data_IF_331451477005
#
_entry.id   IF_331451477005
#
_cell.length_a   1.000
_cell.length_b   1.000
_cell.length_c   1.000
_cell.angle_alpha   90.00
_cell.angle_beta   90.00
_cell.angle_gamma   90.00
#
_symmetry.space_group_name_H-M   'P 1'
#
loop_
_entity.id
_entity.type
_entity.pdbx_description
1 polymer ?
#
# COMPACT_ATOMS: atom_id res chain seq x y z
N UNK A 1 -70.80 36.26 -28.13
CA UNK A 1 -69.68 35.58 -29.12
C UNK A 1 -69.85 33.98 -28.07
N UNK A 2 -69.50 33.28 -29.38
CA UNK A 2 -69.11 31.60 -28.25
C UNK A 2 -66.99 31.49 -28.15
N UNK A 3 -67.21 31.55 -26.91
CA UNK A 3 -65.77 31.13 -26.26
C UNK A 3 -64.89 30.25 -27.74
N UNK A 4 -63.55 30.67 -27.87
CA UNK A 4 -62.87 29.64 -28.71
C UNK A 4 -63.66 29.78 -30.42
N UNK A 5 -64.73 30.37 -30.38
CA UNK A 5 -64.70 30.89 -32.11
C UNK A 5 -65.24 32.00 -33.01
N UNK A 6 -65.06 32.40 -33.67
CA UNK A 6 -65.26 33.89 -34.32
C UNK A 6 -66.49 34.03 -35.29
N UNK A 7 -67.05 34.62 -35.13
CA UNK A 7 -67.76 34.99 -36.38
C UNK A 7 -67.14 34.93 -38.15
N UNK A 8 -67.63 33.72 -38.84
CA UNK A 8 -67.45 33.97 -40.45
C UNK A 8 -68.24 34.29 -40.95
N UNK A 9 -69.77 34.45 -40.88
CA UNK A 9 -70.98 35.07 -41.83
C UNK A 9 -72.08 34.40 -41.93
N UNK A 10 -73.03 34.58 -42.49
CA UNK A 10 -74.04 33.52 -42.64
C UNK A 10 -74.03 32.69 -43.58
N UNK A 11 -74.85 31.54 -43.33
CA UNK A 11 -74.91 30.40 -44.66
C UNK A 11 -75.47 30.95 -45.66
N UNK A 12 -75.19 30.42 -46.74
CA UNK A 12 -75.85 30.94 -47.94
C UNK A 12 -76.97 30.43 -48.20
N UNK A 13 -77.83 29.36 -47.64
CA UNK A 13 -79.14 29.20 -47.21
C UNK A 13 -79.94 30.04 -46.40
N UNK A 14 -78.92 30.86 -45.40
CA UNK A 14 -79.40 31.92 -44.23
C UNK A 14 -80.70 32.66 -44.81
N UNK A 15 -81.58 32.81 -44.22
CA UNK A 15 -82.48 34.07 -44.80
C UNK A 15 -81.97 35.66 -43.73
N UNK A 16 -82.35 36.53 -44.68
CA UNK A 16 -81.51 37.72 -44.18
C UNK A 16 -81.66 37.89 -42.41
N UNK A 17 -80.40 38.52 -41.98
CA UNK A 17 -80.41 38.86 -39.87
C UNK A 17 -81.85 40.23 -39.90
N UNK A 18 -82.14 40.88 -41.03
CA UNK A 18 -82.84 41.91 -40.46
C UNK A 18 -83.77 41.65 -42.03
N UNK A 19 -84.55 41.89 -41.44
CA UNK A 19 -85.94 42.37 -42.59
C UNK A 19 -87.80 42.37 -42.01
N UNK A 20 -88.59 42.56 -42.99
CA UNK A 20 -90.15 42.19 -42.53
C UNK A 20 -90.73 40.39 -42.09
N UNK A 21 -91.06 40.06 -41.07
CA UNK A 21 -91.97 39.25 -40.92
C UNK A 21 -92.84 39.37 -41.50
N UNK A 22 -92.33 37.67 -42.50
CA UNK A 22 -93.76 37.25 -43.45
C UNK A 22 -94.26 36.04 -42.91
N UNK A 23 -95.80 35.66 -43.47
CA UNK A 23 -96.00 34.35 -43.19
C UNK A 23 -95.84 33.21 -43.71
N UNK A 24 -95.16 31.64 -42.85
CA UNK A 24 -93.96 30.69 -43.12
C UNK A 24 -92.66 31.04 -42.42
N UNK A 25 -92.35 29.64 -42.42
CA UNK A 25 -90.97 29.59 -41.32
C UNK A 25 -89.21 30.69 -42.17
N UNK A 26 -88.92 31.53 -41.37
CA UNK A 26 -87.43 31.81 -41.58
C UNK A 26 -86.74 30.98 -40.82
N UNK A 27 -85.34 30.83 -41.54
CA UNK A 27 -84.01 30.21 -40.63
C UNK A 27 -83.00 31.07 -40.81
N UNK A 28 -82.77 31.84 -39.95
CA UNK A 28 -81.66 32.74 -40.02
C UNK A 28 -80.26 32.17 -39.51
N UNK A 29 -79.14 31.76 -40.02
CA UNK A 29 -78.60 30.19 -39.59
C UNK A 29 -77.01 31.39 -39.69
N UNK A 30 -76.08 31.41 -38.48
CA UNK A 30 -75.15 32.05 -38.54
C UNK A 30 -73.51 31.54 -38.39
N UNK A 31 -72.55 31.09 -39.27
CA UNK A 31 -71.83 30.24 -38.82
C UNK A 31 -70.79 30.63 -38.55
N UNK A 32 -69.60 30.49 -37.55
CA UNK A 32 -68.67 29.87 -36.82
C UNK A 32 -67.64 29.22 -37.30
N UNK A 33 -66.40 29.38 -37.05
CA UNK A 33 -65.39 28.78 -37.04
C UNK A 33 -64.39 28.66 -35.48
N UNK A 34 -64.02 27.79 -35.21
CA UNK A 34 -62.99 27.44 -34.14
C UNK A 34 -61.49 28.17 -34.51
N UNK A 35 -61.64 28.66 -33.94
CA UNK A 35 -60.34 29.14 -32.95
C UNK A 35 -59.05 28.22 -32.88
N UNK A 36 -58.38 28.27 -34.32
CA UNK A 36 -56.95 27.50 -33.80
C UNK A 36 -56.75 27.88 -32.89
N UNK A 37 -56.03 27.12 -31.61
CA UNK A 37 -55.12 26.94 -30.77
C UNK A 37 -54.14 26.71 -31.08
N UNK A 38 -52.99 27.28 -30.73
CA UNK A 38 -51.71 26.95 -31.42
C UNK A 38 -51.42 25.84 -30.53
N UNK A 39 -51.15 24.53 -30.69
CA UNK A 39 -50.27 23.57 -29.91
C UNK A 39 -49.08 23.74 -29.69
N UNK A 40 -48.93 23.99 -28.21
CA UNK A 40 -47.34 24.12 -27.63
C UNK A 40 -46.70 22.84 -27.79
N UNK A 41 -45.67 23.47 -28.70
CA UNK A 41 -44.74 21.86 -29.37
C UNK A 41 -43.94 21.91 -27.71
N UNK A 42 -43.86 20.41 -28.11
CA UNK A 42 -42.89 19.56 -26.51
C UNK A 42 -41.57 19.27 -26.39
N UNK A 43 -40.81 19.09 -25.62
CA UNK A 43 -39.77 17.94 -25.65
C UNK A 43 -38.84 17.79 -24.15
N UNK A 44 -38.45 16.73 -24.16
CA UNK A 44 -38.31 16.28 -23.04
C UNK A 44 -36.45 16.40 -22.53
N UNK A 45 -35.39 16.18 -21.66
CA UNK A 45 -34.62 16.34 -21.14
C UNK A 45 -34.29 15.39 -20.80
N UNK A 46 -32.96 14.44 -20.65
CA UNK A 46 -32.42 13.51 -19.49
C UNK A 46 -31.30 13.52 -19.32
N UNK A 47 -30.19 13.04 -18.49
CA UNK A 47 -29.44 13.13 -18.16
C UNK A 47 -28.43 11.53 -17.64
N UNK A 48 -27.43 11.21 -18.10
CA UNK A 48 -26.96 9.41 -17.75
C UNK A 48 -25.81 9.90 -17.41
N UNK A 49 -25.05 9.29 -16.36
CA UNK A 49 -23.60 9.16 -16.10
C UNK A 49 -23.11 7.75 -16.52
N UNK A 50 -22.39 7.64 -17.56
CA UNK A 50 -21.68 6.34 -17.74
C UNK A 50 -20.02 6.38 -17.47
N UNK A 51 -19.07 5.42 -17.88
CA UNK A 51 -18.20 5.42 -17.42
C UNK A 51 -17.53 4.98 -18.61
N UNK A 52 -16.01 5.13 -19.35
CA UNK A 52 -15.40 4.66 -20.51
C UNK A 52 -16.01 3.09 -21.25
N UNK A 53 -16.03 1.99 -20.12
CA UNK A 53 -16.04 0.78 -21.01
C UNK A 53 -18.34 0.82 -20.82
N UNK A 54 -18.67 1.98 -20.93
CA UNK A 54 -20.11 1.59 -20.92
C UNK A 54 -20.81 1.52 -19.98
N UNK A 55 -20.58 1.07 -18.88
CA UNK A 55 -21.22 0.92 -17.20
C UNK A 55 -22.14 1.93 -17.04
N UNK A 56 -22.89 1.83 -16.40
CA UNK A 56 -24.02 3.42 -16.01
C UNK A 56 -23.75 3.77 -14.56
N UNK A 57 -23.07 4.80 -14.06
CA UNK A 57 -22.87 4.92 -12.50
C UNK A 57 -24.26 5.27 -12.19
N UNK A 58 -24.89 5.71 -12.51
CA UNK A 58 -26.32 5.97 -12.01
C UNK A 58 -27.21 6.16 -12.99
N UNK A 59 -28.87 5.75 -12.48
CA UNK A 59 -30.09 5.76 -13.61
C UNK A 59 -30.04 6.84 -13.89
N UNK A 60 -30.88 6.86 -15.35
CA UNK A 60 -31.41 7.84 -15.81
C UNK A 60 -31.91 8.96 -15.47
N UNK A 61 -31.80 10.13 -15.10
CA UNK A 61 -32.41 11.01 -14.52
C UNK A 61 -33.33 12.22 -15.75
N UNK A 62 -34.50 12.21 -15.26
CA UNK A 62 -34.98 13.37 -16.22
C UNK A 62 -35.11 15.05 -15.60
N UNK A 63 -34.60 15.31 -16.97
CA UNK A 63 -33.84 17.06 -15.93
C UNK A 63 -35.51 17.85 -16.35
N UNK A 64 -36.30 17.27 -17.70
CA UNK A 64 -37.30 18.25 -17.96
C UNK A 64 -38.35 17.12 -18.58
N UNK A 65 -39.51 17.13 -18.48
CA UNK A 65 -40.45 16.40 -19.03
C UNK A 65 -41.46 16.73 -19.91
N UNK A 66 -42.07 16.79 -20.99
CA UNK A 66 -43.15 17.44 -21.75
C UNK A 66 -42.98 18.67 -21.87
N UNK A 67 -41.85 19.60 -21.49
CA UNK A 67 -41.84 21.16 -21.03
C UNK A 67 -41.98 21.52 -22.98
N UNK A 68 -42.46 22.98 -22.95
CA UNK A 68 -42.37 23.51 -23.59
C UNK A 68 -40.93 24.18 -24.56
N UNK A 69 -41.28 24.02 -26.06
CA UNK A 69 -40.20 24.21 -26.70
C UNK A 69 -39.48 25.65 -26.34
N UNK A 70 -38.12 25.98 -26.26
CA UNK A 70 -37.69 27.18 -25.75
C UNK A 70 -37.55 27.38 -24.21
N UNK A 71 -37.80 26.55 -23.44
CA UNK A 71 -37.50 26.25 -21.53
C UNK A 71 -35.96 25.86 -21.76
N UNK A 72 -35.26 27.06 -20.77
CA UNK A 72 -33.91 26.72 -20.60
C UNK A 72 -33.72 25.39 -19.98
N UNK A 73 -32.82 24.74 -20.12
CA UNK A 73 -32.11 23.17 -19.75
C UNK A 73 -30.55 23.56 -19.03
N UNK A 74 -29.92 23.20 -18.10
CA UNK A 74 -28.60 22.82 -17.32
C UNK A 74 -28.66 21.37 -16.46
N UNK A 75 -27.34 21.04 -17.09
CA UNK A 75 -27.27 19.64 -16.26
C UNK A 75 -25.30 20.25 -16.00
N UNK A 76 -25.41 19.46 -15.05
CA UNK A 76 -23.78 19.29 -14.12
C UNK A 76 -23.33 18.00 -14.40
N UNK A 77 -21.85 17.99 -14.42
CA UNK A 77 -21.52 16.78 -13.97
C UNK A 77 -21.49 16.72 -12.18
N UNK A 78 -20.89 15.53 -11.86
CA UNK A 78 -21.45 14.36 -10.38
C UNK A 78 -19.66 14.12 -10.27
N UNK A 79 -19.78 14.02 -8.75
CA UNK A 79 -18.37 13.33 -8.11
C UNK A 79 -18.75 11.72 -8.09
N UNK A 80 -18.26 11.16 -8.62
CA UNK A 80 -18.45 9.39 -7.70
C UNK A 80 -17.39 9.08 -7.66
N UNK A 81 -17.42 8.22 -6.47
CA UNK A 81 -16.11 7.45 -5.78
C UNK A 81 -15.01 6.53 -6.30
N UNK A 82 -13.97 6.89 -6.61
CA UNK A 82 -13.10 6.04 -7.51
C UNK A 82 -13.06 6.50 -8.88
N UNK A 83 -13.88 7.42 -9.00
CA UNK A 83 -13.85 7.73 -10.93
C UNK A 83 -13.44 9.38 -11.03
N UNK A 84 -13.11 9.67 -12.28
CA UNK A 84 -12.86 11.23 -12.41
C UNK A 84 -13.66 11.51 -13.81
N UNK A 85 -13.81 12.47 -13.87
CA UNK A 85 -14.99 13.17 -15.55
C UNK A 85 -13.63 12.99 -16.71
N UNK A 86 -14.18 12.38 -17.63
CA UNK A 86 -13.71 12.48 -18.85
C UNK A 86 -13.63 13.31 -19.96
N UNK A 87 -15.19 13.64 -19.65
CA UNK A 87 -15.96 14.35 -21.16
C UNK A 87 -17.74 14.24 -21.15
N UNK A 88 -17.63 14.54 -21.82
CA UNK A 88 -19.05 14.20 -22.68
C UNK A 88 -19.20 13.12 -23.62
N UNK A 89 -20.26 12.27 -23.69
CA UNK A 89 -20.02 11.46 -24.99
C UNK A 89 -20.14 11.76 -26.48
N UNK A 90 -19.66 11.39 -27.11
CA UNK A 90 -19.35 11.95 -28.87
C UNK A 90 -21.24 12.22 -28.93
N UNK A 91 -22.02 11.49 -28.67
CA UNK A 91 -23.63 11.29 -29.04
C UNK A 91 -24.20 11.77 -28.38
N UNK A 92 -23.91 12.97 -26.97
CA UNK A 92 -24.61 13.78 -26.52
C UNK A 92 -25.01 15.14 -26.95
N UNK A 93 -25.93 15.42 -26.62
CA UNK A 93 -26.22 16.75 -26.79
C UNK A 93 -25.94 17.83 -25.73
N UNK A 94 -25.74 18.97 -25.86
CA UNK A 94 -24.60 20.01 -25.38
C UNK A 94 -25.91 19.83 -23.37
N UNK A 95 -24.80 20.02 -22.61
CA UNK A 95 -25.28 19.92 -21.10
C UNK A 95 -25.97 21.28 -20.51
N UNK A 96 -26.30 22.65 -21.56
CA UNK A 96 -26.65 23.50 -21.59
C UNK A 96 -27.41 24.04 -22.80
N UNK A 97 -28.95 24.31 -22.95
CA UNK A 97 -29.88 24.75 -24.07
C UNK A 97 -31.24 24.95 -23.86
N UNK A 98 -31.59 24.91 -24.62
CA UNK A 98 -33.21 24.95 -24.65
C UNK A 98 -33.76 23.51 -25.05
N UNK A 99 -35.34 23.45 -24.94
CA UNK A 99 -35.90 22.43 -25.34
C UNK A 99 -36.09 22.74 -26.48
N UNK A 100 -35.91 21.80 -27.49
CA UNK A 100 -36.30 21.38 -28.55
C UNK A 100 -37.36 20.47 -29.30
N UNK A 101 -38.46 20.14 -29.65
CA UNK A 101 -39.43 19.29 -30.08
C UNK A 101 -38.34 17.86 -30.19
N UNK A 102 -39.50 16.87 -29.45
CA UNK A 102 -38.27 15.82 -29.21
C UNK A 102 -37.57 15.62 -27.91
N UNK A 103 -37.16 14.36 -27.49
CA UNK A 103 -35.83 14.05 -26.30
C UNK A 103 -34.30 14.60 -27.10
N UNK A 104 -33.71 15.42 -26.01
CA UNK A 104 -32.81 15.33 -26.14
C UNK A 104 -31.92 14.27 -25.00
N UNK A 105 -30.33 13.89 -24.93
CA UNK A 105 -29.83 13.15 -24.31
C UNK A 105 -28.87 13.05 -23.70
N UNK A 106 -28.41 14.02 -22.48
CA UNK A 106 -27.04 14.41 -22.04
C UNK A 106 -26.31 13.27 -21.31
N UNK A 107 -24.80 13.21 -21.74
CA UNK A 107 -24.01 12.11 -21.25
C UNK A 107 -22.96 12.01 -20.75
N UNK A 108 -22.43 11.76 -19.62
CA UNK A 108 -21.19 12.31 -18.87
C UNK A 108 -20.30 11.00 -18.56
N UNK A 109 -19.10 10.93 -18.91
CA UNK A 109 -18.43 10.01 -19.31
C UNK A 109 -17.51 9.93 -18.18
N UNK A 110 -16.99 9.21 -17.28
CA UNK A 110 -15.91 8.77 -16.43
C UNK A 110 -15.10 7.60 -16.49
N UNK A 111 -13.97 7.83 -16.15
CA UNK A 111 -12.97 6.73 -15.97
C UNK A 111 -12.64 6.38 -14.61
N UNK A 112 -12.42 5.18 -14.59
CA UNK A 112 -12.08 4.58 -13.21
C UNK A 112 -10.67 5.35 -12.48
N UNK A 113 -10.26 5.29 -11.40
CA UNK A 113 -9.70 6.14 -10.92
C UNK A 113 -8.49 4.60 -10.82
N UNK A 114 -7.34 4.73 -10.96
CA UNK A 114 -6.24 3.64 -10.91
C UNK A 114 -5.80 3.58 -9.15
N UNK A 115 -6.70 2.24 -9.10
CA UNK A 115 -6.12 1.89 -7.62
C UNK A 115 -4.98 1.49 -7.12
N UNK A 116 -4.32 2.71 -6.53
CA UNK A 116 -3.02 2.68 -5.70
C UNK A 116 -3.00 1.81 -4.75
N UNK A 117 -1.79 0.93 -4.81
CA UNK A 117 -2.03 -0.06 -3.64
C UNK A 117 -1.62 0.67 -2.50
N UNK A 118 -2.41 0.80 -1.35
CA UNK A 118 -1.90 1.40 -0.53
C UNK A 118 -1.33 0.45 0.85
N UNK A 119 -0.54 -0.66 0.33
CA UNK A 119 0.10 -1.64 0.87
C UNK A 119 1.40 -0.66 0.67
N UNK A 120 2.31 -0.53 2.28
CA UNK A 120 3.49 -0.09 2.02
C UNK A 120 4.25 -1.77 1.77
N UNK A 121 4.82 -1.68 0.74
CA UNK A 121 5.68 -3.44 0.52
C UNK A 121 6.41 -3.11 1.68
N UNK A 122 6.35 -3.76 2.64
CA UNK A 122 7.35 -4.07 4.17
C UNK A 122 8.56 -4.82 3.49
N UNK A 123 10.03 -3.41 3.49
CA UNK A 123 11.50 -3.54 3.12
C UNK A 123 11.80 -4.99 4.37
N UNK A 124 12.44 -5.53 3.76
CA UNK A 124 13.06 -6.94 4.53
C UNK A 124 14.29 -7.05 4.61
N UNK A 125 15.12 -7.36 5.48
CA UNK A 125 16.73 -7.83 5.40
C UNK A 125 17.22 -8.81 6.28
N UNK A 126 18.36 -9.23 5.76
CA UNK A 126 18.54 -10.42 6.66
C UNK A 126 20.19 -10.39 7.03
N UNK A 127 20.23 -11.11 7.99
CA UNK A 127 21.45 -10.57 9.07
C UNK A 127 22.38 -11.51 8.61
N UNK A 128 23.83 -11.98 8.50
CA UNK A 128 24.34 -13.40 8.65
C UNK A 128 25.87 -13.21 9.31
N UNK A 129 26.14 -13.81 10.25
CA UNK A 129 27.40 -13.58 10.90
C UNK A 129 28.32 -15.47 10.27
N UNK A 130 29.93 -14.56 10.31
CA UNK A 130 31.03 -15.78 10.27
C UNK A 130 32.04 -15.55 11.00
N UNK A 131 33.17 -16.04 10.75
CA UNK A 131 34.37 -16.00 11.97
C UNK A 131 35.41 -16.91 11.05
N UNK A 132 36.84 -16.09 10.75
CA UNK A 132 37.52 -16.35 10.30
C UNK A 132 38.64 -16.07 10.64
N UNK A 133 39.97 -16.46 10.31
CA UNK A 133 41.12 -15.95 10.65
C UNK A 133 41.69 -14.89 10.06
N UNK A 134 43.05 -14.23 10.81
CA UNK A 134 43.81 -13.05 9.57
C UNK A 134 43.86 -12.94 8.48
N UNK A 135 43.84 -14.47 7.76
CA UNK A 135 43.95 -14.28 6.43
C UNK A 135 42.44 -14.40 5.70
N UNK A 136 41.70 -14.38 6.27
CA UNK A 136 40.16 -14.43 5.79
C UNK A 136 39.54 -15.55 5.59
N UNK A 137 40.48 -16.61 6.03
CA UNK A 137 39.63 -18.05 6.21
C UNK A 137 38.76 -18.45 6.89
N UNK A 138 37.67 -19.18 6.84
CA UNK A 138 36.65 -19.48 7.35
C UNK A 138 37.29 -20.72 8.47
N UNK A 139 36.97 -20.25 9.82
CA UNK A 139 37.24 -20.94 10.81
C UNK A 139 36.74 -22.38 10.72
N UNK A 140 37.05 -23.93 11.18
CA UNK A 140 36.09 -24.98 11.45
C UNK A 140 34.97 -24.12 12.41
N UNK A 141 34.00 -24.81 11.98
CA UNK A 141 32.19 -24.17 12.45
C UNK A 141 32.53 -22.94 13.00
N UNK A 142 32.84 -22.11 11.68
CA UNK A 142 32.71 -20.57 11.72
C UNK A 142 32.23 -20.34 10.66
N UNK A 143 31.47 -21.16 9.59
CA UNK A 143 30.48 -20.65 8.35
C UNK A 143 29.73 -19.69 8.87
N UNK A 144 29.82 -19.22 7.61
CA UNK A 144 28.54 -18.22 7.20
C UNK A 144 26.98 -18.67 7.64
N UNK A 145 26.61 -18.20 8.78
CA UNK A 145 25.05 -18.65 9.58
C UNK A 145 24.27 -17.69 9.69
N UNK A 146 22.84 -17.88 9.79
CA UNK A 146 21.81 -16.75 9.24
C UNK A 146 21.33 -16.17 10.81
N UNK A 147 21.50 -14.87 10.91
CA UNK A 147 21.28 -14.98 12.61
C UNK A 147 19.51 -14.81 12.69
N UNK A 148 18.97 -12.86 11.33
CA UNK A 148 18.02 -12.97 10.92
C UNK A 148 17.53 -13.20 9.71
N UNK A 149 16.35 -14.02 9.18
CA UNK A 149 16.22 -14.14 7.62
C UNK A 149 14.76 -13.64 7.25
N UNK A 150 14.69 -12.33 6.48
CA UNK A 150 13.75 -11.94 5.72
C UNK A 150 13.25 -10.89 7.16
N UNK A 151 14.10 -10.11 8.31
CA UNK A 151 13.26 -9.44 9.03
C UNK A 151 12.98 -8.28 8.98
N UNK A 152 12.52 -7.89 9.30
CA UNK A 152 11.24 -6.20 9.09
C UNK A 152 12.62 -5.08 9.56
N UNK A 153 13.31 -4.19 8.55
CA UNK A 153 14.22 -3.25 8.43
C UNK A 153 13.68 -2.28 9.68
N UNK A 154 14.24 -1.90 10.61
CA UNK A 154 14.69 -1.38 11.92
C UNK A 154 14.77 -2.27 12.77
N UNK A 155 14.40 -3.32 12.53
CA UNK A 155 14.56 -3.96 13.80
C UNK A 155 16.02 -4.49 14.59
N UNK A 156 15.98 -4.45 15.67
CA UNK A 156 17.51 -5.04 16.50
C UNK A 156 18.09 -6.57 16.38
N UNK A 157 19.10 -6.09 16.23
CA UNK A 157 20.37 -7.45 16.17
C UNK A 157 21.77 -7.58 16.81
N UNK A 158 21.77 -8.85 17.29
CA UNK A 158 23.06 -9.03 18.14
C UNK A 158 23.80 -10.54 17.90
N UNK A 159 25.23 -10.33 17.81
CA UNK A 159 25.56 -11.17 17.68
C UNK A 159 26.86 -11.09 18.51
N UNK A 160 27.79 -12.37 19.14
CA UNK A 160 28.76 -12.36 19.68
C UNK A 160 30.16 -13.17 19.14
N UNK A 161 31.10 -12.87 19.77
CA UNK A 161 32.36 -13.56 19.23
C UNK A 161 31.80 -15.10 19.75
N UNK A 162 32.79 -16.50 19.35
CA UNK A 162 32.97 -17.86 19.32
C UNK A 162 33.94 -18.30 19.71
N UNK A 163 33.77 -19.25 21.12
CA UNK A 163 35.12 -19.78 21.31
C UNK A 163 35.73 -20.49 19.97
N UNK A 164 36.95 -20.81 19.56
CA UNK A 164 37.78 -21.88 18.42
C UNK A 164 38.97 -22.07 19.40
N UNK A 165 39.16 -23.34 19.50
CA UNK A 165 40.27 -24.19 20.25
C UNK A 165 41.84 -23.72 19.31
N UNK A 166 42.87 -23.15 20.05
CA UNK A 166 43.77 -22.45 19.51
C UNK A 166 43.62 -21.14 18.48
N UNK A 167 42.49 -20.44 18.31
CA UNK A 167 42.36 -19.06 18.27
C UNK A 167 41.87 -18.06 19.07
N UNK A 168 42.19 -17.15 19.21
CA UNK A 168 42.03 -15.96 20.06
C UNK A 168 41.10 -14.76 19.09
N UNK A 169 40.25 -14.30 19.58
CA UNK A 169 39.05 -13.14 18.78
C UNK A 169 40.30 -11.95 19.08
N UNK A 170 40.35 -11.31 17.51
CA UNK A 170 41.45 -9.96 17.66
C UNK A 170 40.68 -8.97 16.98
N UNK A 171 40.02 -9.01 16.16
CA UNK A 171 39.21 -7.66 16.08
C UNK A 171 37.66 -8.04 14.80
N UNK A 172 37.23 -6.78 14.47
CA UNK A 172 36.06 -7.14 13.77
C UNK A 172 36.53 -6.74 11.98
N UNK A 173 36.49 -7.54 11.14
CA UNK A 173 36.67 -7.35 9.71
C UNK A 173 36.29 -5.89 9.02
N UNK A 174 37.28 -4.93 8.56
CA UNK A 174 36.68 -3.64 8.05
C UNK A 174 35.47 -3.88 7.91
N UNK A 175 34.89 -4.75 6.87
CA UNK A 175 33.97 -4.69 5.77
C UNK A 175 32.94 -5.22 6.13
N UNK A 176 32.97 -5.51 7.88
CA UNK A 176 31.69 -6.01 8.15
C UNK A 176 30.90 -5.25 8.80
N UNK A 177 29.73 -5.47 8.90
CA UNK A 177 28.40 -5.07 9.60
C UNK A 177 28.49 -4.85 11.12
N UNK A 178 28.67 -3.66 11.95
CA UNK A 178 28.99 -4.02 13.10
C UNK A 178 28.34 -5.11 14.06
N UNK A 179 28.38 -5.59 15.55
CA UNK A 179 27.78 -6.82 16.18
C UNK A 179 26.82 -6.65 16.88
N UNK A 180 26.10 -5.51 16.41
CA UNK A 180 25.10 -5.01 17.24
C UNK A 180 24.58 -3.52 16.08
N UNK A 181 23.14 -3.73 15.81
CA UNK A 181 22.72 -3.34 14.95
C UNK A 181 21.61 -3.30 14.69
N UNK A 182 20.77 -2.73 13.41
CA UNK A 182 19.62 -2.61 13.38
C UNK A 182 19.70 -2.99 11.75
N UNK A 183 18.40 -4.51 11.65
CA UNK A 183 18.46 -4.82 9.91
C UNK A 183 18.33 -3.58 9.28
N UNK A 184 18.54 -3.48 7.96
CA UNK A 184 18.69 -2.62 6.81
C UNK A 184 17.82 -3.49 5.34
N UNK A 185 17.62 -3.17 4.54
CA UNK A 185 17.09 -3.31 3.68
C UNK A 185 18.20 -4.38 2.50
N UNK A 186 17.99 -5.83 2.27
CA UNK A 186 19.15 -6.33 1.51
C UNK A 186 19.72 -7.27 2.74
N UNK A 187 20.96 -7.89 2.37
CA UNK A 187 21.89 -8.59 3.63
C UNK A 187 23.11 -7.94 4.53
N UNK A 188 23.16 -8.00 5.21
CA UNK A 188 24.02 -7.70 6.26
C UNK A 188 25.15 -9.12 6.47
N UNK A 189 26.70 -8.92 6.61
CA UNK A 189 27.56 -10.21 7.22
C UNK A 189 28.03 -9.15 8.26
N UNK A 190 27.87 -9.75 9.24
CA UNK A 190 29.00 -9.63 10.78
C UNK A 190 29.95 -10.44 10.73
N UNK A 191 31.45 -10.40 10.29
CA UNK A 191 32.30 -10.71 10.60
C UNK A 191 33.65 -11.20 11.52
N UNK A 192 33.62 -11.73 11.99
CA UNK A 192 34.70 -12.09 13.73
C UNK A 192 36.18 -12.31 12.97
N UNK A 193 37.08 -11.51 13.33
CA UNK A 193 38.78 -12.09 12.70
C UNK A 193 39.49 -12.59 13.98
N UNK A 194 39.86 -13.50 14.01
CA UNK A 194 40.49 -14.07 14.85
C UNK A 194 42.10 -14.90 14.56
N UNK A 195 43.07 -14.28 15.35
CA UNK A 195 44.47 -14.98 15.37
C UNK A 195 44.73 -16.19 15.99
N UNK A 196 45.36 -17.01 15.08
CA UNK A 196 46.20 -18.15 15.95
C UNK A 196 47.12 -18.29 16.89
N UNK A 197 46.56 -18.83 18.42
CA UNK A 197 47.79 -18.91 19.08
C UNK A 197 49.14 -19.49 19.08
N UNK A 198 49.88 -18.61 19.31
CA UNK A 198 51.52 -19.59 19.09
C UNK A 198 51.69 -20.08 20.14
N UNK A 199 51.44 -21.56 19.80
CA UNK A 199 52.25 -22.81 20.87
C UNK A 199 53.80 -22.38 21.03
N UNK A 200 54.83 -22.35 21.91
CA UNK A 200 55.95 -22.29 21.71
C UNK A 200 56.31 -23.92 21.14
N UNK A 201 56.87 -23.89 20.13
CA UNK A 201 57.45 -25.50 19.93
C UNK A 201 58.42 -25.73 21.12
N UNK A 202 58.67 -26.98 21.50
CA UNK A 202 59.22 -27.44 22.07
C UNK A 202 60.78 -27.68 21.74
N UNK A 203 61.93 -26.86 22.47
CA UNK A 203 63.07 -27.80 22.08
C UNK A 203 63.46 -28.49 22.08
N UNK A 204 63.91 -29.23 21.07
CA UNK A 204 65.03 -30.26 21.34
C UNK A 204 65.09 -31.14 21.92
N UNK A 205 64.72 -32.07 22.61
CA UNK A 205 65.84 -33.05 23.85
C UNK A 205 66.89 -33.15 23.89
N UNK A 206 67.97 -32.57 24.46
CA UNK A 206 69.59 -33.51 24.60
C UNK A 206 68.92 -34.55 25.10
N UNK A 207 69.87 -35.28 25.03
CA UNK A 207 69.81 -36.79 25.15
C UNK A 207 70.64 -37.10 26.69
N UNK A 208 69.60 -37.39 27.74
CA UNK A 208 70.09 -37.82 29.06
C UNK A 208 70.85 -39.02 29.28
N UNK A 209 72.15 -38.71 29.96
CA UNK A 209 73.20 -40.32 30.28
C UNK A 209 71.96 -40.38 31.72
N UNK A 210 72.14 -41.68 31.57
CA UNK A 210 71.30 -42.01 33.30
C UNK A 210 72.33 -42.26 34.20
N UNK A 211 71.68 -42.04 35.12
CA UNK A 211 72.54 -41.75 37.14
C UNK A 211 71.26 -42.85 38.26
N UNK A 212 71.67 -42.97 39.27
CA UNK A 212 71.72 -44.37 39.57
C UNK A 212 70.40 -43.80 40.71
N UNK A 213 69.70 -45.06 41.12
CA UNK A 213 68.51 -45.05 42.38
C UNK A 213 69.06 -45.08 43.64
N UNK A 214 68.35 -44.07 44.56
CA UNK A 214 68.35 -44.52 45.90
C UNK A 214 66.82 -44.42 46.73
N UNK A 215 66.26 -45.05 46.94
CA UNK A 215 64.98 -44.74 48.15
C UNK A 215 65.52 -45.70 49.60
N UNK A 216 64.41 -45.46 50.64
CA UNK A 216 63.26 -44.68 50.82
C UNK A 216 64.08 -43.75 52.15
N UNK A 217 63.07 -43.29 52.97
CA UNK A 217 62.50 -43.45 54.09
C UNK A 217 61.17 -42.28 54.52
N UNK A 218 60.20 -42.81 54.97
CA UNK A 218 58.94 -42.55 55.31
C UNK A 218 59.02 -42.38 57.19
N UNK A 219 58.10 -41.86 58.47
CA UNK A 219 56.88 -42.53 58.00
C UNK A 219 56.07 -41.02 58.70
N UNK A 220 54.77 -40.86 58.43
CA UNK A 220 53.43 -40.67 58.97
C UNK A 220 53.14 -39.07 60.17
N UNK A 221 51.97 -39.35 60.24
CA UNK A 221 50.68 -39.31 60.88
C UNK A 221 49.37 -38.76 60.45
N UNK A 222 48.18 -39.34 60.31
CA UNK A 222 46.77 -39.28 60.22
C UNK A 222 45.84 -38.14 59.86
N UNK A 223 44.87 -38.34 59.88
CA UNK A 223 43.79 -38.68 59.95
C UNK A 223 42.32 -38.94 58.82
N UNK A 224 42.32 -39.73 57.88
CA UNK A 224 41.06 -40.62 57.75
C UNK A 224 39.63 -39.78 58.27
N UNK A 225 38.34 -39.91 57.23
CA UNK A 225 37.59 -40.96 57.14
C UNK A 225 37.07 -41.07 55.65
N UNK A 226 37.26 -42.46 54.75
CA UNK A 226 36.73 -43.29 54.30
C UNK A 226 35.25 -43.01 54.44
N UNK A 227 34.27 -43.41 53.35
CA UNK A 227 34.12 -45.14 52.22
C UNK A 227 33.40 -44.66 51.03
N UNK A 228 33.30 -45.13 49.86
CA UNK A 228 33.18 -46.43 49.20
C UNK A 228 33.42 -46.22 47.95
N UNK A 229 33.64 -47.52 47.29
CA UNK A 229 33.70 -47.54 46.16
C UNK A 229 32.96 -49.06 46.08
N UNK A 230 32.30 -49.38 44.63
CA UNK A 230 32.89 -50.26 44.06
C UNK A 230 32.93 -50.23 42.65
N UNK A 231 34.17 -50.52 41.99
CA UNK A 231 34.39 -50.90 40.63
C UNK A 231 34.27 -52.60 40.05
N UNK A 232 33.51 -52.59 38.81
CA UNK A 232 33.91 -53.87 38.35
C UNK A 232 33.57 -53.35 36.20
N UNK A 233 34.91 -53.71 36.02
CA UNK A 233 35.72 -54.66 34.87
C UNK A 233 35.21 -55.12 34.67
N UNK A 234 35.48 -55.11 33.26
CA UNK A 234 35.44 -56.14 31.94
C UNK A 234 35.32 -55.81 30.97
N UNK A 235 36.21 -55.99 30.02
CA UNK A 235 37.27 -56.68 29.10
C UNK A 235 36.32 -57.28 27.54
N UNK A 236 36.57 -56.55 26.24
CA UNK A 236 36.80 -57.49 25.35
C UNK A 236 36.43 -56.78 23.46
N UNK A 237 37.61 -56.93 23.25
CA UNK A 237 37.67 -56.97 21.84
C UNK A 237 36.81 -56.20 20.85
N UNK A 238 37.74 -55.04 20.28
CA UNK A 238 38.11 -54.61 18.68
C UNK A 238 37.14 -55.18 17.76
N UNK A 239 36.73 -54.66 16.70
CA UNK A 239 35.92 -54.82 15.76
C UNK A 239 36.00 -53.35 14.94
N UNK A 240 36.39 -52.67 13.64
CA UNK A 240 36.23 -51.16 13.13
C UNK A 240 34.72 -51.24 12.56
N UNK A 241 34.59 -49.97 12.48
CA UNK A 241 34.01 -49.41 11.37
C UNK A 241 33.66 -47.55 11.51
N UNK A 242 34.10 -46.87 11.48
CA UNK A 242 33.76 -45.52 10.65
C UNK A 242 32.28 -44.84 11.51
N UNK A 243 32.13 -44.08 12.07
CA UNK A 243 31.80 -42.49 11.83
C UNK A 243 30.34 -41.70 12.05
N UNK A 244 30.06 -41.01 12.60
CA UNK A 244 29.35 -39.61 12.95
C UNK A 244 27.94 -39.34 13.72
N UNK A 245 27.49 -39.04 14.67
CA UNK A 245 27.01 -37.89 15.62
C UNK A 245 25.19 -37.63 15.21
N UNK A 246 25.25 -37.23 15.88
CA UNK A 246 23.64 -37.15 16.68
C UNK A 246 23.40 -35.79 16.96
N UNK A 247 22.04 -34.76 16.85
CA UNK A 247 21.36 -34.30 17.85
C UNK A 247 21.12 -33.17 17.26
N UNK A 248 19.09 -33.36 17.09
CA UNK A 248 17.99 -32.91 18.28
C UNK A 248 17.62 -31.61 18.43
N UNK A 249 16.32 -31.29 18.20
CA UNK A 249 15.27 -30.53 18.53
C UNK A 249 15.36 -30.34 19.76
N UNK A 250 13.84 -29.66 20.92
CA UNK A 250 13.14 -29.13 20.80
C UNK A 250 13.14 -27.72 22.05
N UNK A 251 12.08 -26.66 22.03
CA UNK A 251 11.59 -25.39 22.38
C UNK A 251 10.91 -26.27 23.83
N UNK A 252 9.82 -25.21 24.51
CA UNK A 252 10.26 -23.77 24.49
C UNK A 252 9.84 -22.73 26.15
N UNK A 253 9.61 -21.67 26.34
CA UNK A 253 9.20 -21.23 27.56
C UNK A 253 8.62 -19.74 27.31
N UNK A 254 7.95 -19.41 28.75
CA UNK A 254 6.69 -18.53 28.60
C UNK A 254 7.35 -17.22 29.60
N UNK A 255 6.49 -16.12 29.87
CA UNK A 255 6.08 -15.33 31.30
C UNK A 255 6.44 -13.81 31.20
N UNK A 256 6.06 -13.15 31.44
CA UNK A 256 5.01 -13.04 32.71
C UNK A 256 4.81 -11.01 33.11
N UNK A 257 3.99 -10.55 33.14
CA UNK A 257 3.55 -9.84 33.99
C UNK A 257 3.78 -7.93 33.74
N UNK A 258 2.31 -7.37 33.63
CA UNK A 258 1.83 -5.84 34.33
C UNK A 258 2.69 -4.62 34.65
N UNK A 259 3.22 -3.18 33.89
CA UNK A 259 1.80 -2.56 34.76
C UNK A 259 2.16 -1.08 33.65
N UNK A 260 0.61 -0.50 34.50
CA UNK A 260 0.16 0.64 34.20
C UNK A 260 0.77 2.36 33.54
N UNK A 261 -0.03 3.16 32.96
CA UNK A 261 0.00 4.46 33.14
C UNK A 261 0.24 5.06 31.94
N UNK A 262 -0.12 5.57 30.97
CA UNK A 262 -0.68 7.27 30.61
C UNK A 262 0.57 7.68 30.04
N UNK A 263 0.52 8.00 27.95
CA UNK A 263 0.68 9.21 27.52
C UNK A 263 2.01 10.14 27.94
N UNK A 264 2.70 10.67 26.87
CA UNK A 264 2.59 12.00 26.87
C UNK A 264 4.28 12.30 26.00
N UNK A 265 3.63 13.16 24.43
CA UNK A 265 4.98 14.03 23.97
C UNK A 265 6.16 13.74 23.56
N UNK A 266 6.40 13.99 21.89
CA UNK A 266 7.91 14.63 22.06
C UNK A 266 8.55 14.53 20.73
N UNK A 267 7.84 15.31 19.49
CA UNK A 267 8.58 15.49 17.99
C UNK A 267 8.91 17.17 18.35
N UNK A 268 10.25 16.85 18.27
CA UNK A 268 10.85 17.79 18.29
C UNK A 268 11.21 18.02 16.27
N UNK A 269 11.29 19.07 16.12
CA UNK A 269 11.00 20.01 14.54
C UNK A 269 12.60 20.21 14.46
N UNK A 270 13.67 19.61 13.77
CA UNK A 270 14.47 21.00 13.47
C UNK A 270 14.08 21.12 11.64
N UNK A 271 14.00 22.30 11.47
CA UNK A 271 13.57 22.78 10.38
C UNK A 271 14.83 24.15 10.23
N UNK A 272 15.83 23.42 8.36
CA UNK A 272 16.61 24.52 8.86
C UNK A 272 17.19 24.35 7.26
N UNK A 273 16.06 25.54 6.38
CA UNK A 273 16.67 25.78 5.15
C UNK A 273 16.34 26.73 4.21
N UNK A 274 16.65 27.57 4.45
CA UNK A 274 16.63 28.35 2.95
C UNK A 274 16.98 28.41 1.76
N UNK A 275 16.68 29.08 1.01
CA UNK A 275 17.15 29.93 -0.45
C UNK A 275 16.44 30.35 -0.94
N UNK A 276 17.05 31.57 -1.99
CA UNK A 276 17.17 32.99 -2.06
C UNK A 276 16.18 32.87 -3.71
N UNK A 277 15.66 33.58 -4.29
CA UNK A 277 15.66 34.19 -5.39
C UNK A 277 14.49 35.00 -6.19
N UNK A 278 14.58 35.64 -6.52
CA UNK A 278 14.45 36.96 -7.62
C UNK A 278 13.44 36.70 -8.53
N UNK A 279 12.41 37.15 -9.37
CA UNK A 279 12.39 37.68 -10.78
C UNK A 279 10.82 38.25 -11.44
N UNK A 280 10.96 39.48 -11.08
CA UNK A 280 10.59 40.24 -12.18
C UNK A 280 9.08 39.89 -13.43
N UNK A 281 7.64 40.92 -12.84
CA UNK A 281 7.12 40.96 -14.55
C UNK A 281 6.26 42.90 -14.47
N UNK A 282 6.10 43.69 -14.83
CA UNK A 282 6.19 44.78 -15.39
C UNK A 282 5.05 44.21 -16.05
N UNK A 283 4.00 45.15 -15.99
CA UNK A 283 3.17 45.13 -17.32
C UNK A 283 2.44 47.05 -17.33
N UNK A 284 3.16 47.51 -18.30
CA UNK A 284 2.39 48.46 -18.83
C UNK A 284 1.32 48.68 -19.22
N UNK A 285 0.11 49.24 -18.90
CA UNK A 285 -1.03 49.37 -19.91
C UNK A 285 -0.91 50.65 -20.72
N UNK A 286 -1.19 50.46 -21.93
CA UNK A 286 -1.18 52.05 -22.65
C UNK A 286 -2.79 52.64 -22.49
N UNK A 287 -2.88 53.93 -22.27
CA UNK A 287 -3.85 54.63 -22.91
C UNK A 287 -3.46 54.70 -24.33
N UNK A 288 -4.96 54.63 -24.60
CA UNK A 288 -5.18 54.89 -26.03
C UNK A 288 -6.29 55.30 -26.66
N UNK A 289 -6.97 56.34 -26.90
CA UNK A 289 -8.45 56.77 -27.25
C UNK A 289 -9.03 57.08 -26.04
#
# INVERSE_FOLDING_TARGET
>A
SFTGYHFVGMDKKSDPATGVVSEGTKHVIYVYEKDETPEVKKGSVDVKYVTTDGKVLEDVTKVKDNAPVGEAYTTEEKSFDGYHFVGMDKTSDSANGKVTEGDKHIVYVYEKDPEVPTTPVEKKGSVYVKYVDENGNELPGGEKTIVIKNGKVGSYYFTTEKDFDGYKFSHMSEDSANATGKVIEGEQLVVYVYTKNNTPQPEPSEPEVPAPSEKPETPQEESKDVTDVPTKTSTSKVNAEKVTVNKATVLPQTGDKKENNSSVMGLVSLGLAGLLGLGIKRKEEKDNH
#
